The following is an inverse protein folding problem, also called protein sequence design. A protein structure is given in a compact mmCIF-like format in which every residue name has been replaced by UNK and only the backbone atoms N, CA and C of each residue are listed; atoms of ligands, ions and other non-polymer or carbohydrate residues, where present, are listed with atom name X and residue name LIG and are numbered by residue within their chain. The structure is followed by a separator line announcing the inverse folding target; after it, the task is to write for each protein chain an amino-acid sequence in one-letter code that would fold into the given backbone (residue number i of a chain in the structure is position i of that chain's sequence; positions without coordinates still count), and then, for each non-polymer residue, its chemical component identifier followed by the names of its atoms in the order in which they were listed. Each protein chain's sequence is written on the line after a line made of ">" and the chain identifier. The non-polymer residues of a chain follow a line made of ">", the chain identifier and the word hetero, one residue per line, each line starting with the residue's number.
data_IF_330381958277
#
_entry.id   IF_330381958277
#
_cell.length_a   1.000
_cell.length_b   1.000
_cell.length_c   1.000
_cell.angle_alpha   90.00
_cell.angle_beta   90.00
_cell.angle_gamma   90.00
#
_symmetry.space_group_name_H-M   'P 1'
#
loop_
_entity.id
_entity.type
_entity.pdbx_description
1 polymer ?
#
# COMPACT_ATOMS: atom_id res chain seq x y z
N UNK A 1 43.43 18.37 57.13
CA UNK A 1 44.47 19.28 56.75
C UNK A 1 43.82 20.21 55.69
N UNK A 2 43.34 21.36 56.23
CA UNK A 2 43.62 22.42 56.47
C UNK A 2 43.79 23.05 54.31
N UNK A 3 43.11 24.31 54.47
CA UNK A 3 43.07 25.14 53.75
C UNK A 3 44.51 25.86 53.62
N UNK A 4 44.91 26.39 52.46
CA UNK A 4 44.07 27.84 52.14
C UNK A 4 44.44 28.33 50.57
N UNK A 5 43.72 28.81 49.74
CA UNK A 5 43.46 30.30 49.68
C UNK A 5 44.31 31.12 49.18
N UNK A 6 43.94 31.39 48.02
CA UNK A 6 44.06 33.54 47.47
C UNK A 6 43.53 33.86 46.12
N UNK A 7 43.14 34.92 46.02
CA UNK A 7 42.61 35.58 45.07
C UNK A 7 43.47 36.84 45.37
N UNK A 8 43.52 37.89 44.67
CA UNK A 8 42.96 38.96 44.14
C UNK A 8 43.15 39.48 42.65
N UNK A 9 41.83 39.97 41.87
CA UNK A 9 42.03 40.85 40.91
C UNK A 9 43.17 41.78 40.34
N UNK A 10 42.48 42.62 39.28
CA UNK A 10 42.13 43.99 38.66
C UNK A 10 42.45 43.91 37.14
N UNK A 11 41.33 44.37 36.41
CA UNK A 11 41.11 45.75 35.95
C UNK A 11 41.75 45.96 34.68
N UNK A 12 41.66 46.56 33.23
CA UNK A 12 40.44 47.22 33.06
C UNK A 12 39.90 47.03 31.32
N UNK A 13 38.98 47.79 31.17
CA UNK A 13 38.36 48.35 29.80
C UNK A 13 39.06 47.86 28.63
N UNK A 14 38.04 47.78 27.52
CA UNK A 14 37.57 48.77 26.12
C UNK A 14 36.00 48.69 25.93
N UNK A 15 35.50 49.63 25.71
CA UNK A 15 34.21 49.49 25.13
C UNK A 15 34.06 49.81 23.86
N UNK A 16 32.55 49.90 23.34
CA UNK A 16 31.77 50.40 22.04
C UNK A 16 32.16 49.46 21.09
N UNK A 17 31.15 48.94 20.72
CA UNK A 17 30.24 49.59 19.16
C UNK A 17 28.98 48.85 19.02
N UNK A 18 28.26 49.75 19.35
CA UNK A 18 26.40 48.86 19.41
C UNK A 18 26.26 48.87 17.88
N UNK A 19 26.08 47.57 16.80
CA UNK A 19 25.13 47.32 16.00
C UNK A 19 23.45 47.20 16.20
N UNK A 20 22.51 47.95 15.12
CA UNK A 20 21.33 47.54 15.46
C UNK A 20 20.42 46.26 15.06
N UNK A 21 19.57 45.53 16.55
CA UNK A 21 19.10 44.71 16.06
C UNK A 21 18.33 44.35 14.59
N UNK A 22 18.46 43.62 13.81
CA UNK A 22 17.71 42.88 12.77
C UNK A 22 16.92 41.79 13.32
N UNK A 23 15.73 41.93 13.68
CA UNK A 23 14.50 41.25 13.81
C UNK A 23 14.39 40.30 12.34
N UNK A 24 14.76 39.14 12.71
CA UNK A 24 14.45 38.22 11.28
C UNK A 24 13.16 38.07 11.06
N UNK A 25 12.48 38.10 9.72
CA UNK A 25 10.99 38.11 9.09
C UNK A 25 10.86 36.67 9.44
N UNK A 26 9.20 37.46 9.74
CA UNK A 26 8.59 35.99 10.66
C UNK A 26 8.70 34.93 8.62
N UNK A 27 8.45 34.00 9.56
CA UNK A 27 8.80 32.65 8.62
C UNK A 27 7.25 32.37 7.64
N UNK A 28 7.41 32.41 6.54
CA UNK A 28 5.71 32.02 6.32
C UNK A 28 5.15 30.56 6.83
N UNK A 29 4.49 31.10 8.41
CA UNK A 29 3.69 30.07 8.92
C UNK A 29 2.40 29.80 8.09
N UNK A 30 2.37 29.16 6.32
CA UNK A 30 1.21 29.22 5.50
C UNK A 30 1.23 27.71 4.93
N UNK A 31 1.93 26.48 5.73
CA UNK A 31 2.00 25.13 5.24
C UNK A 31 1.44 24.09 5.98
N UNK A 32 0.48 24.44 7.13
CA UNK A 32 0.60 23.71 8.43
C UNK A 32 -1.27 23.37 7.95
N UNK A 33 -2.10 24.33 7.74
CA UNK A 33 -3.84 24.10 7.59
C UNK A 33 -4.21 22.99 6.57
N UNK A 34 -3.39 23.27 5.16
CA UNK A 34 -3.21 22.73 4.48
C UNK A 34 -3.69 20.80 3.99
N UNK A 35 -2.09 20.37 5.39
CA UNK A 35 -1.87 19.61 5.60
C UNK A 35 -2.57 18.64 6.69
N UNK A 36 -3.56 19.21 8.04
CA UNK A 36 -4.24 19.39 8.91
C UNK A 36 -5.43 18.88 8.08
N UNK A 37 -6.17 19.90 7.01
CA UNK A 37 -7.40 19.36 6.54
C UNK A 37 -7.24 18.00 5.80
N UNK A 38 -6.29 17.69 5.05
CA UNK A 38 -6.23 16.34 4.26
C UNK A 38 -6.28 15.31 5.22
N UNK A 39 -6.26 15.41 6.47
CA UNK A 39 -5.88 14.55 7.62
C UNK A 39 -7.29 14.20 8.27
N UNK A 40 -8.38 14.76 8.22
CA UNK A 40 -9.66 15.26 8.80
C UNK A 40 -10.22 14.72 7.56
N UNK A 41 -10.12 14.92 6.11
CA UNK A 41 -10.84 14.17 5.08
C UNK A 41 -10.52 12.86 5.13
N UNK A 42 -9.41 12.44 4.86
CA UNK A 42 -9.35 11.06 4.79
C UNK A 42 -9.73 10.10 5.93
N UNK A 43 -9.74 10.68 7.12
CA UNK A 43 -10.15 9.98 8.65
C UNK A 43 -11.54 9.97 8.17
N UNK A 44 -12.31 10.84 7.85
CA UNK A 44 -13.81 10.74 7.78
C UNK A 44 -13.90 9.73 6.37
N UNK A 45 -13.55 9.52 5.39
CA UNK A 45 -13.70 8.41 4.20
C UNK A 45 -13.14 6.82 5.10
N UNK A 46 -12.11 6.90 5.94
CA UNK A 46 -11.92 5.90 6.66
C UNK A 46 -12.75 5.28 7.83
N UNK A 47 -13.34 6.46 8.17
CA UNK A 47 -14.66 6.29 9.44
C UNK A 47 -15.81 5.62 8.46
N UNK A 48 -15.67 5.54 7.11
CA UNK A 48 -16.93 4.90 6.54
C UNK A 48 -17.09 3.26 6.19
N UNK A 49 -15.81 2.91 6.26
CA UNK A 49 -15.55 1.40 6.23
C UNK A 49 -17.15 0.25 6.73
N UNK A 50 -17.18 0.00 6.08
CA UNK A 50 -17.95 -1.42 5.93
C UNK A 50 -17.31 -2.09 7.07
N UNK A 51 -15.90 -2.88 7.10
CA UNK A 51 -15.36 -3.45 7.99
C UNK A 51 -15.04 -3.33 9.42
N UNK A 52 -15.52 -1.96 9.92
CA UNK A 52 -15.83 -1.19 10.77
C UNK A 52 -17.17 -1.57 11.52
N UNK A 53 -17.86 -2.15 10.98
CA UNK A 53 -19.85 -2.62 11.57
C UNK A 53 -19.33 -3.33 13.00
N UNK A 54 -20.59 -3.36 13.42
CA UNK A 54 -20.73 -3.98 14.76
C UNK A 54 -19.59 -3.55 15.70
N UNK A 55 -18.91 -2.48 15.49
CA UNK A 55 -17.84 -2.02 16.90
C UNK A 55 -16.15 -2.58 16.70
N UNK A 56 -15.99 -3.11 15.79
CA UNK A 56 -14.48 -3.58 15.13
C UNK A 56 -13.74 -2.47 15.16
N UNK A 57 -12.29 -2.24 15.72
CA UNK A 57 -11.52 -1.48 15.62
C UNK A 57 -10.64 -2.22 14.55
N UNK A 58 -9.78 -1.36 14.22
CA UNK A 58 -8.45 -2.03 13.44
C UNK A 58 -7.21 -2.03 13.61
N UNK A 59 -6.74 -3.13 14.00
CA UNK A 59 -5.08 -3.29 14.69
C UNK A 59 -3.98 -3.33 14.13
N UNK A 60 -4.47 -4.27 12.54
CA UNK A 60 -3.47 -3.85 11.59
C UNK A 60 -4.12 -3.91 10.16
N UNK A 61 -4.02 -3.03 9.58
CA UNK A 61 -3.85 -2.68 7.99
C UNK A 61 -2.87 -2.80 7.28
N UNK A 62 -2.42 -3.35 6.13
CA UNK A 62 -1.65 -3.44 5.04
C UNK A 62 -1.50 -4.15 4.35
N UNK A 63 -1.14 -3.92 3.12
CA UNK A 63 -0.61 -4.57 1.65
C UNK A 63 0.12 -5.81 2.04
N UNK A 64 0.18 -6.55 1.90
CA UNK A 64 1.37 -7.85 1.99
C UNK A 64 1.69 -8.49 0.95
N UNK A 65 2.89 -9.51 0.39
CA UNK A 65 2.61 -10.47 -0.61
C UNK A 65 2.49 -11.12 -0.30
N UNK A 66 1.40 -12.04 -0.51
CA UNK A 66 1.28 -13.35 -0.41
C UNK A 66 1.17 -14.62 -1.56
N UNK A 67 1.86 -15.39 -1.51
CA UNK A 67 1.32 -16.43 -2.56
C UNK A 67 0.02 -16.81 -2.79
N UNK A 68 -0.50 -16.67 -3.44
CA UNK A 68 -1.99 -17.31 -4.16
C UNK A 68 -1.56 -18.78 -5.03
N UNK A 69 -2.66 -19.54 -4.37
CA UNK A 69 -2.31 -21.12 -4.80
C UNK A 69 -4.00 -21.35 -5.21
N UNK A 70 -3.94 -22.09 -5.94
CA UNK A 70 -5.56 -23.12 -5.82
C UNK A 70 -5.43 -24.61 -5.26
N UNK A 71 -6.24 -25.06 -5.08
CA UNK A 71 -6.22 -26.27 -5.11
C UNK A 71 -7.15 -26.98 -5.78
N UNK A 72 -6.03 -27.43 -7.16
CA UNK A 72 -6.43 -28.45 -8.29
C UNK A 72 -6.03 -29.89 -7.55
N UNK A 73 -7.38 -30.83 -7.35
CA UNK A 73 -7.05 -32.36 -6.54
C UNK A 73 -6.89 -32.91 -7.49
N UNK A 74 -6.48 -32.73 -8.59
CA UNK A 74 -6.34 -33.55 -10.18
C UNK A 74 -4.75 -33.71 -10.66
N UNK A 75 -3.98 -32.58 -9.77
CA UNK A 75 -2.54 -32.66 -10.26
C UNK A 75 -1.84 -33.26 -8.75
N UNK A 76 -1.44 -34.23 -8.90
CA UNK A 76 -0.48 -34.92 -8.03
C UNK A 76 0.96 -34.29 -8.91
N UNK A 77 0.99 -33.32 -9.07
CA UNK A 77 2.68 -32.94 -9.58
C UNK A 77 3.27 -31.97 -8.25
N UNK A 78 4.37 -32.06 -8.60
CA UNK A 78 5.21 -31.39 -7.82
C UNK A 78 4.61 -29.66 -7.38
N UNK A 79 4.58 -29.35 -6.19
CA UNK A 79 4.18 -27.96 -6.00
C UNK A 79 3.77 -26.61 -7.19
N UNK A 80 2.85 -26.52 -7.33
CA UNK A 80 2.14 -25.51 -7.91
C UNK A 80 3.17 -23.94 -7.52
N UNK A 81 3.91 -23.70 -7.79
CA UNK A 81 4.27 -22.35 -7.25
C UNK A 81 3.69 -21.59 -7.41
N UNK A 82 2.33 -20.91 -6.41
CA UNK A 82 1.49 -20.00 -6.74
C UNK A 82 2.29 -18.33 -7.53
N UNK A 83 1.70 -17.64 -7.93
CA UNK A 83 1.66 -16.26 -8.09
C UNK A 83 1.41 -15.23 -6.86
N UNK A 84 2.84 -14.83 -6.53
CA UNK A 84 2.74 -13.97 -5.62
C UNK A 84 2.23 -12.59 -6.08
N UNK A 85 0.95 -12.11 -5.37
CA UNK A 85 0.09 -11.28 -5.17
C UNK A 85 0.38 -10.15 -3.86
N UNK A 86 -0.05 -8.76 -4.19
CA UNK A 86 0.44 -7.66 -3.30
C UNK A 86 -1.38 -7.83 -2.71
N UNK A 87 -1.57 -8.87 -1.40
CA UNK A 87 -3.17 -8.72 -0.89
C UNK A 87 -3.15 -7.41 0.21
N UNK A 88 -4.37 -6.83 0.11
CA UNK A 88 -4.96 -5.97 1.37
C UNK A 88 -5.43 -7.19 2.44
N UNK A 89 -4.42 -6.76 3.87
CA UNK A 89 -4.83 -7.48 4.76
C UNK A 89 -5.19 -6.46 5.91
N UNK A 90 -6.53 -7.16 6.54
CA UNK A 90 -7.00 -6.36 8.00
C UNK A 90 -6.79 -6.96 9.04
N UNK A 91 -6.50 -6.71 9.80
CA UNK A 91 -6.57 -7.43 11.13
C UNK A 91 -7.79 -6.35 12.27
N UNK A 92 -8.82 -6.83 12.44
CA UNK A 92 -10.15 -5.88 13.20
C UNK A 92 -10.47 -7.46 14.85
N UNK A 93 -10.70 -6.39 15.73
CA UNK A 93 -10.84 -6.54 17.35
C UNK A 93 -12.23 -6.13 17.50
N UNK A 94 -13.18 -7.09 17.94
CA UNK A 94 -14.04 -6.35 19.21
C UNK A 94 -13.78 -6.67 20.49
N UNK A 95 -14.05 -5.21 21.19
CA UNK A 95 -13.60 -5.53 22.72
C UNK A 95 -12.81 -4.44 23.23
N UNK A 96 -12.05 -4.25 24.19
CA UNK A 96 -11.39 -3.56 24.53
C UNK A 96 -9.75 -4.39 24.59
N UNK A 97 -8.75 -3.53 25.40
CA UNK A 97 -7.33 -4.21 25.38
C UNK A 97 -7.01 -4.91 26.39
N UNK A 98 -8.39 -5.12 27.41
CA UNK A 98 -8.24 -6.39 28.66
C UNK A 98 -9.18 -7.11 27.76
N UNK A 99 -9.89 -7.39 27.37
CA UNK A 99 -10.92 -8.47 27.06
C UNK A 99 -11.99 -8.00 25.47
N UNK A 100 -11.13 -9.05 24.84
CA UNK A 100 -11.54 -9.12 23.21
C UNK A 100 -13.05 -10.21 23.45
N UNK A 101 -13.69 -10.03 22.48
CA UNK A 101 -14.80 -10.95 22.29
C UNK A 101 -14.44 -11.50 20.66
N UNK A 102 -13.80 -10.68 20.28
CA UNK A 102 -14.07 -11.13 18.51
C UNK A 102 -12.43 -11.13 17.30
N UNK A 103 -12.33 -11.81 16.75
CA UNK A 103 -11.21 -11.46 16.37
C UNK A 103 -11.20 -12.16 14.67
N UNK A 104 -11.22 -10.15 13.60
CA UNK A 104 -11.72 -10.99 12.33
C UNK A 104 -10.16 -10.35 11.87
N UNK A 105 -9.77 -11.29 10.60
CA UNK A 105 -8.84 -11.00 9.59
C UNK A 105 -9.78 -11.02 7.93
N UNK A 106 -9.48 -10.01 7.37
CA UNK A 106 -10.42 -9.78 6.17
C UNK A 106 -8.96 -9.76 5.06
N UNK A 107 -8.66 -10.46 3.52
CA UNK A 107 -8.10 -10.70 3.18
C UNK A 107 -9.17 -9.60 2.08
N UNK A 108 -8.19 -8.94 1.02
CA UNK A 108 -8.96 -8.53 -0.29
C UNK A 108 -7.81 -8.05 -1.15
N UNK A 109 -8.00 -8.01 -2.79
CA UNK A 109 -7.39 -7.55 -4.23
C UNK A 109 -7.60 -6.58 -4.09
N UNK A 110 -6.41 -5.97 -4.86
CA UNK A 110 -7.28 -4.58 -6.20
C UNK A 110 -7.06 -5.67 -7.59
N UNK A 111 -6.13 -6.43 -7.55
CA UNK A 111 -6.80 -7.39 -9.11
C UNK A 111 -8.18 -8.02 -9.39
N UNK A 112 -8.26 -8.27 -7.86
CA UNK A 112 -9.84 -8.98 -8.12
C UNK A 112 -10.73 -8.73 -6.86
N UNK A 113 -11.58 -7.96 -7.85
CA UNK A 113 -12.32 -7.22 -7.05
C UNK A 113 -13.24 -8.08 -6.24
N UNK A 114 -13.36 -9.13 -6.31
CA UNK A 114 -14.50 -10.30 -5.99
C UNK A 114 -13.77 -11.05 -5.35
N UNK A 115 -12.40 -10.84 -4.94
CA UNK A 115 -11.54 -11.70 -3.74
C UNK A 115 -11.93 -10.68 -2.46
N UNK A 116 -12.78 -11.73 -1.81
CA UNK A 116 -12.68 -10.71 -0.03
C UNK A 116 -12.95 -12.39 0.38
N UNK A 117 -12.00 -12.69 1.07
CA UNK A 117 -11.93 -13.88 2.81
C UNK A 117 -11.86 -13.38 3.49
N UNK A 118 -12.42 -14.10 4.80
CA UNK A 118 -12.84 -13.68 5.99
C UNK A 118 -12.43 -14.64 7.03
N UNK A 119 -11.50 -14.76 8.05
CA UNK A 119 -11.82 -15.28 8.76
C UNK A 119 -12.13 -14.87 10.03
N UNK A 120 -13.12 -15.17 10.97
CA UNK A 120 -13.50 -14.56 12.13
C UNK A 120 -12.93 -15.69 13.52
N UNK A 121 -12.78 -15.19 14.74
CA UNK A 121 -12.17 -16.39 15.92
C UNK A 121 -12.95 -15.33 17.18
N UNK A 122 -13.38 -16.14 18.23
CA UNK A 122 -14.54 -16.13 19.09
C UNK A 122 -13.23 -16.39 20.14
N UNK A 123 -13.88 -16.08 21.31
CA UNK A 123 -12.91 -17.30 22.14
C UNK A 123 -12.79 -18.68 22.27
N UNK A 124 -14.10 -19.16 22.07
CA UNK A 124 -14.46 -20.52 21.85
C UNK A 124 -13.76 -21.24 21.08
N UNK A 125 -13.59 -20.97 19.51
CA UNK A 125 -13.30 -21.09 18.26
C UNK A 125 -11.88 -21.21 18.46
N UNK A 126 -11.25 -19.97 19.15
CA UNK A 126 -9.62 -19.91 19.27
C UNK A 126 -9.07 -20.95 20.39
N UNK A 127 -10.01 -21.48 21.55
CA UNK A 127 -9.43 -22.00 22.25
C UNK A 127 -9.10 -23.70 21.29
N UNK A 128 -9.90 -24.31 20.22
CA UNK A 128 -10.23 -25.35 19.25
C UNK A 128 -8.62 -25.23 18.28
N UNK A 129 -8.78 -23.86 18.19
CA UNK A 129 -7.45 -23.63 17.07
C UNK A 129 -6.19 -23.25 18.29
N UNK A 130 -6.26 -23.47 19.11
CA UNK A 130 -5.03 -23.27 20.07
C UNK A 130 -4.15 -24.51 20.24
N UNK A 131 -5.63 -25.56 20.67
CA UNK A 131 -5.40 -26.95 20.55
C UNK A 131 -4.92 -27.54 19.58
N UNK A 132 -5.64 -27.25 18.40
CA UNK A 132 -5.68 -28.09 17.06
C UNK A 132 -4.06 -27.63 16.64
N UNK A 133 -3.23 -26.53 16.67
CA UNK A 133 -2.01 -25.92 16.57
C UNK A 133 -1.48 -25.73 17.62
N UNK A 134 -1.32 -26.54 18.65
CA UNK A 134 -0.23 -25.97 20.04
C UNK A 134 -0.04 -24.74 20.01
N UNK A 135 -0.47 -23.56 19.94
CA UNK A 135 -0.40 -22.77 20.22
C UNK A 135 -0.13 -21.94 22.07
N UNK A 136 0.96 -21.73 22.00
CA UNK A 136 1.11 -21.04 23.48
C UNK A 136 0.63 -19.56 23.71
N UNK A 137 -0.31 -18.47 23.40
CA UNK A 137 -0.66 -17.51 23.03
C UNK A 137 -2.18 -17.62 23.56
N UNK A 138 -2.31 -16.62 24.24
CA UNK A 138 -3.67 -15.90 24.57
C UNK A 138 -4.56 -15.67 24.10
N UNK A 139 -5.89 -15.87 24.19
CA UNK A 139 -6.54 -14.71 22.84
C UNK A 139 -6.57 -13.55 22.39
N UNK A 140 -6.67 -12.87 24.04
CA UNK A 140 -5.97 -11.08 23.94
C UNK A 140 -4.55 -10.91 23.04
N UNK A 141 -3.90 -12.01 23.29
CA UNK A 141 -2.41 -11.42 22.13
C UNK A 141 -2.29 -12.32 20.86
N UNK A 142 -3.79 -12.54 20.60
CA UNK A 142 -3.63 -13.18 19.58
C UNK A 142 -3.67 -12.43 18.15
N UNK A 143 -4.14 -11.14 18.28
CA UNK A 143 -3.93 -10.11 17.20
C UNK A 143 -3.19 -9.79 16.89
N UNK A 144 -2.36 -9.57 17.97
CA UNK A 144 -0.64 -8.79 17.92
C UNK A 144 0.09 -9.80 17.18
N UNK A 145 0.03 -11.32 17.60
CA UNK A 145 0.78 -12.35 17.15
C UNK A 145 0.39 -12.27 15.79
N UNK A 146 -1.20 -12.39 14.91
CA UNK A 146 -1.14 -12.22 13.68
C UNK A 146 -0.66 -11.03 12.82
N UNK A 147 -0.62 -9.82 13.41
CA UNK A 147 0.41 -8.56 12.72
C UNK A 147 1.91 -8.85 12.84
N UNK A 148 2.11 -10.04 13.42
CA UNK A 148 3.51 -9.80 14.16
C UNK A 148 3.73 -11.10 12.76
N UNK A 149 3.41 -12.30 12.66
CA UNK A 149 3.32 -13.02 11.48
C UNK A 149 3.11 -12.59 9.84
N UNK A 150 2.00 -11.76 9.77
CA UNK A 150 1.56 -11.11 8.49
C UNK A 150 3.38 -10.09 8.31
N UNK A 151 4.02 -9.46 8.74
CA UNK A 151 4.91 -8.70 8.82
C UNK A 151 6.10 -9.51 8.71
N UNK A 152 6.19 -10.42 8.85
CA UNK A 152 7.53 -11.24 9.20
C UNK A 152 7.94 -12.75 8.39
N UNK A 153 6.74 -13.22 7.80
CA UNK A 153 6.95 -14.48 7.71
C UNK A 153 6.24 -14.55 6.00
N UNK A 154 6.61 -15.45 4.66
CA UNK A 154 5.72 -15.60 3.72
C UNK A 154 4.52 -16.25 4.11
N UNK A 155 3.44 -15.95 3.61
CA UNK A 155 1.86 -15.86 3.49
C UNK A 155 1.56 -16.68 2.73
N UNK A 156 1.21 -17.93 2.15
CA UNK A 156 0.83 -18.81 1.42
C UNK A 156 -0.84 -19.17 1.21
N UNK A 157 -1.42 -18.36 0.71
CA UNK A 157 -2.71 -18.87 0.63
C UNK A 157 -3.25 -19.43 -0.58
N UNK A 158 -4.29 -20.78 0.09
CA UNK A 158 -4.72 -21.68 -1.11
C UNK A 158 -5.78 -21.66 -0.95
N UNK A 159 -6.48 -21.58 -1.78
CA UNK A 159 -8.47 -21.63 -2.54
C UNK A 159 -8.05 -22.97 -3.20
N UNK A 160 -9.87 -23.01 -1.96
CA UNK A 160 -10.64 -23.89 -2.32
C UNK A 160 -11.84 -24.01 -3.48
N UNK A 161 -12.48 -24.60 -3.92
CA UNK A 161 -13.32 -24.77 -4.76
C UNK A 161 -14.92 -24.04 -4.38
N UNK A 162 -14.79 -24.97 -3.07
CA UNK A 162 -15.85 -24.58 -2.04
C UNK A 162 -16.14 -22.86 -1.18
N UNK A 163 -15.40 -22.19 -2.17
CA UNK A 163 -15.50 -20.97 -1.29
C UNK A 163 -14.59 -20.99 0.05
N UNK A 164 -14.07 -22.06 0.38
CA UNK A 164 -12.91 -21.93 1.75
C UNK A 164 -11.66 -21.71 0.85
N UNK A 165 -10.55 -21.50 2.33
CA UNK A 165 -9.44 -20.80 1.79
C UNK A 165 -8.39 -21.32 3.20
N UNK A 166 -7.33 -21.52 2.52
CA UNK A 166 -6.45 -21.66 3.87
C UNK A 166 -4.88 -20.75 3.69
N UNK A 167 -5.08 -19.89 4.57
CA UNK A 167 -3.42 -19.02 4.77
C UNK A 167 -2.88 -20.04 5.85
N UNK A 168 -1.41 -19.90 5.12
CA UNK A 168 -0.28 -20.79 5.68
C UNK A 168 0.64 -19.44 6.17
N UNK A 169 1.21 -19.32 7.04
CA UNK A 169 2.39 -18.97 7.74
C UNK A 169 3.51 -19.99 7.39
N UNK A 170 4.57 -19.32 6.59
CA UNK A 170 5.42 -20.48 6.47
C UNK A 170 7.11 -19.57 7.04
N UNK A 171 7.74 -20.25 7.46
CA UNK A 171 9.01 -19.48 7.35
C UNK A 171 10.60 -20.33 6.52
N UNK A 172 11.22 -19.89 5.70
CA UNK A 172 12.32 -20.67 4.69
C UNK A 172 13.45 -20.92 5.81
N UNK A 173 13.48 -22.14 6.49
CA UNK A 173 14.98 -22.98 6.83
C UNK A 173 15.65 -22.92 5.93
N UNK A 174 17.02 -22.74 6.03
CA UNK A 174 17.78 -22.86 4.92
C UNK A 174 17.63 -24.17 3.30
N UNK A 175 17.41 -25.35 4.48
CA UNK A 175 17.08 -26.61 3.07
C UNK A 175 15.71 -26.63 3.37
N UNK A 176 14.55 -26.09 4.41
CA UNK A 176 13.28 -26.72 4.51
C UNK A 176 12.41 -25.42 4.85
N UNK A 177 11.14 -25.42 4.34
CA UNK A 177 10.10 -24.67 4.72
C UNK A 177 9.17 -25.27 5.78
N UNK A 178 9.02 -24.73 7.16
CA UNK A 178 8.43 -24.99 8.03
C UNK A 178 7.32 -23.88 7.80
N UNK A 179 5.94 -24.57 8.09
CA UNK A 179 4.59 -24.42 8.47
C UNK A 179 4.42 -24.01 10.09
N UNK A 180 4.04 -22.78 9.97
CA UNK A 180 4.25 -21.95 11.71
C UNK A 180 2.75 -21.83 11.92
N UNK A 181 2.15 -21.66 11.45
CA UNK A 181 0.29 -21.38 11.55
C UNK A 181 -0.35 -21.83 10.41
N UNK A 182 -1.50 -22.17 10.32
CA UNK A 182 -2.58 -22.26 9.34
C UNK A 182 -3.61 -21.54 9.84
N UNK A 183 -4.67 -20.89 9.06
CA UNK A 183 -5.93 -20.60 9.42
C UNK A 183 -6.99 -20.42 8.22
N UNK A 184 -8.03 -21.12 8.38
CA UNK A 184 -8.97 -21.77 7.40
C UNK A 184 -10.22 -19.84 7.40
N UNK A 185 -10.12 -19.95 6.19
CA UNK A 185 -10.86 -18.52 5.24
C UNK A 185 -12.50 -19.00 4.99
N UNK A 186 -13.35 -18.42 5.00
CA UNK A 186 -14.57 -18.30 4.10
C UNK A 186 -14.92 -17.23 3.14
N UNK A 187 -14.81 -17.65 1.95
CA UNK A 187 -14.88 -16.27 1.27
C UNK A 187 -16.76 -15.97 1.71
N UNK A 188 -16.35 -14.31 1.56
CA UNK A 188 -17.54 -13.58 2.32
C UNK A 188 -18.69 -13.59 1.16
N UNK A 189 -20.21 -13.23 1.77
CA UNK A 189 -21.47 -13.19 0.94
C UNK A 189 -21.15 -11.64 0.00
N UNK A 190 -21.90 -12.20 -1.09
CA UNK A 190 -22.15 -11.45 -2.17
C UNK A 190 -22.48 -9.86 -2.03
N UNK A 191 -23.55 -9.86 -1.19
CA UNK A 191 -23.77 -8.60 -0.56
C UNK A 191 -22.63 -7.99 0.34
N UNK A 192 -21.92 -8.53 1.00
CA UNK A 192 -20.67 -8.40 2.07
C UNK A 192 -19.51 -7.92 0.80
N UNK A 193 -19.56 -8.39 0.04
CA UNK A 193 -17.83 -7.91 -1.26
C UNK A 193 -18.84 -6.94 -2.08
N UNK A 194 -19.87 -6.82 -2.23
CA UNK A 194 -20.89 -5.79 -3.25
C UNK A 194 -20.50 -4.54 -2.49
N UNK A 195 -21.22 -4.30 -0.96
CA UNK A 195 -20.85 -3.10 -0.24
C UNK A 195 -19.06 -2.97 -0.50
N UNK A 196 -18.31 -4.00 -0.05
CA UNK A 196 -16.90 -3.37 0.26
C UNK A 196 -16.57 -3.05 -1.29
N UNK A 197 -16.66 -3.48 -2.40
CA UNK A 197 -15.66 -2.79 -3.61
C UNK A 197 -16.57 -1.87 -3.38
N UNK A 198 -17.87 -1.43 -3.45
CA UNK A 198 -18.54 -0.04 -3.66
C UNK A 198 -17.62 1.08 -2.17
N UNK A 199 -18.10 0.55 -1.37
CA UNK A 199 -16.90 1.31 -0.93
C UNK A 199 -14.94 2.12 -1.02
N UNK A 200 -14.58 0.86 -1.62
CA UNK A 200 -13.48 0.98 -2.01
C UNK A 200 -13.71 2.32 -2.96
N UNK A 201 -14.35 2.28 -3.95
CA UNK A 201 -14.42 2.26 -5.55
C UNK A 201 -14.56 4.16 -5.00
N UNK A 202 -15.59 4.01 -3.76
CA UNK A 202 -16.37 5.75 -3.41
C UNK A 202 -15.01 6.15 -2.88
N UNK A 203 -14.09 5.37 -1.84
CA UNK A 203 -12.83 6.27 -1.00
C UNK A 203 -12.28 6.49 -2.00
N UNK A 204 -11.96 5.79 -3.19
CA UNK A 204 -10.50 6.28 -4.21
C UNK A 204 -10.86 7.01 -4.62
N UNK A 205 -12.30 7.09 -5.25
CA UNK A 205 -13.10 8.34 -5.99
C UNK A 205 -13.27 9.19 -5.18
N UNK A 206 -13.12 9.66 -4.04
CA UNK A 206 -13.32 11.06 -3.09
C UNK A 206 -11.93 11.15 -2.77
N UNK A 207 -10.95 10.46 -2.33
CA UNK A 207 -8.89 10.26 -2.22
C UNK A 207 -8.25 11.40 -3.57
N UNK A 208 -8.82 10.66 -5.00
CA UNK A 208 -8.67 11.32 -6.24
C UNK A 208 -8.90 12.79 -6.47
N UNK A 209 -10.37 13.11 -5.98
CA UNK A 209 -11.21 14.33 -6.19
C UNK A 209 -10.34 14.99 -4.80
N UNK A 210 -10.21 15.38 -4.01
CA UNK A 210 -9.37 15.43 -3.24
C UNK A 210 -7.96 16.10 -3.77
N UNK A 211 -7.09 14.86 -3.49
CA UNK A 211 -6.14 15.09 -4.40
C UNK A 211 -5.81 16.22 -5.60
N UNK A 212 -6.53 16.35 -6.92
CA UNK A 212 -7.02 16.69 -7.51
C UNK A 212 -7.31 18.07 -7.14
N UNK A 213 -7.95 18.61 -6.52
CA UNK A 213 -8.26 19.67 -5.95
C UNK A 213 -6.90 20.69 -5.30
N UNK A 214 -6.14 19.93 -4.73
CA UNK A 214 -5.19 20.18 -4.14
C UNK A 214 -4.04 20.41 -5.03
N UNK A 215 -4.08 19.83 -5.95
CA UNK A 215 -3.17 19.83 -7.09
C UNK A 215 -3.16 21.13 -7.91
N UNK A 216 -4.69 21.57 -8.09
CA UNK A 216 -4.94 22.87 -8.61
C UNK A 216 -4.58 23.69 -7.63
N UNK A 217 -5.13 24.24 -6.30
CA UNK A 217 -4.19 24.72 -5.45
C UNK A 217 -2.96 25.02 -5.64
N UNK A 218 -2.13 24.09 -5.64
CA UNK A 218 -1.00 24.09 -5.85
C UNK A 218 -0.01 24.93 -6.99
N UNK A 219 -1.26 24.44 -8.04
CA UNK A 219 -0.53 24.72 -9.30
C UNK A 219 -1.24 26.56 -9.20
N UNK A 220 -1.79 26.97 -8.80
CA UNK A 220 -2.42 28.23 -8.73
C UNK A 220 -1.41 29.13 -8.09
N UNK A 221 -1.18 28.47 -6.30
CA UNK A 221 -0.39 29.47 -5.98
C UNK A 221 0.99 29.54 -6.71
N UNK A 222 1.29 28.25 -7.21
CA UNK A 222 2.94 28.64 -8.01
C UNK A 222 3.09 29.69 -9.40
N UNK A 223 1.52 29.42 -9.89
CA UNK A 223 1.47 30.37 -10.63
C UNK A 223 1.75 31.98 -10.35
N UNK A 224 1.11 32.19 -8.97
CA UNK A 224 0.73 33.56 -8.15
C UNK A 224 2.21 33.79 -7.78
N UNK A 225 3.00 32.56 -7.09
CA UNK A 225 4.04 33.34 -6.48
C UNK A 225 5.90 32.80 -6.95
N UNK A 226 5.90 32.26 -8.19
CA UNK A 226 6.95 32.16 -8.93
C UNK A 226 6.80 31.92 -10.41
N UNK A 227 6.09 32.90 -11.46
CA UNK A 227 5.85 32.60 -12.94
C UNK A 227 7.04 32.30 -13.33
N UNK A 228 8.09 32.33 -13.21
CA UNK A 228 9.60 32.36 -14.35
C UNK A 228 9.61 31.01 -13.44
N UNK A 229 9.68 30.18 -12.75
CA UNK A 229 9.44 28.49 -12.31
C UNK A 229 8.87 27.62 -13.38
N UNK A 230 7.71 28.45 -13.47
CA UNK A 230 6.80 27.85 -14.44
C UNK A 230 7.17 27.74 -15.63
N UNK A 231 7.39 28.88 -16.34
CA UNK A 231 8.21 29.04 -17.80
C UNK A 231 9.36 27.76 -17.48
N UNK A 232 10.17 28.34 -16.88
CA UNK A 232 11.46 26.99 -16.73
C UNK A 232 11.07 24.98 -16.42
N UNK A 233 10.03 25.04 -15.69
CA UNK A 233 9.31 23.76 -15.78
C UNK A 233 8.94 23.64 -17.35
N UNK A 234 8.15 24.72 -17.77
CA UNK A 234 7.50 24.28 -19.16
C UNK A 234 8.44 24.16 -19.86
N UNK A 235 9.32 24.90 -20.11
CA UNK A 235 10.39 24.64 -20.84
C UNK A 235 11.60 23.06 -20.80
N UNK A 236 11.32 22.79 -19.83
CA UNK A 236 12.03 21.54 -19.26
C UNK A 236 11.54 20.19 -19.61
N UNK A 237 9.97 20.58 -19.62
CA UNK A 237 8.61 19.44 -20.53
C UNK A 237 8.76 19.58 -21.73
N UNK A 238 8.92 20.65 -22.26
CA UNK A 238 9.14 20.90 -23.67
C UNK A 238 10.53 20.34 -23.96
N UNK A 239 11.51 20.81 -23.64
CA UNK A 239 13.30 20.22 -23.92
C UNK A 239 13.20 18.83 -24.26
N UNK A 240 11.95 17.93 -23.02
CA UNK A 240 12.57 16.53 -22.60
C UNK A 240 11.27 16.10 -24.34
N UNK A 241 10.17 16.74 -24.59
CA UNK A 241 9.71 16.08 -26.01
C UNK A 241 10.15 16.32 -27.23
N UNK A 242 11.59 17.91 -27.35
CA UNK A 242 12.37 17.90 -28.47
C UNK A 242 13.47 17.13 -28.96
N UNK A 243 13.87 16.45 -27.88
CA UNK A 243 15.26 15.30 -27.98
C UNK A 243 15.30 14.18 -28.78
N UNK A 244 13.53 13.88 -29.11
CA UNK A 244 13.20 12.76 -29.90
C UNK A 244 13.08 12.78 -31.32
N UNK A 245 13.50 14.31 -32.07
CA UNK A 245 13.13 14.38 -32.91
C UNK A 245 14.31 15.36 -33.42
N UNK A 246 15.51 14.78 -34.20
CA UNK A 246 16.26 15.38 -34.75
C UNK A 246 16.64 14.68 -35.97
N UNK A 247 16.63 15.14 -37.32
CA UNK A 247 17.06 14.22 -38.50
C UNK A 247 18.57 14.49 -38.41
N UNK A 248 18.87 13.69 -38.94
CA UNK A 248 20.59 13.27 -39.61
C UNK A 248 20.46 13.31 -41.12
N UNK A 249 21.19 14.06 -41.72
CA UNK A 249 21.07 13.78 -43.43
C UNK A 249 22.58 13.50 -43.82
N UNK A 250 22.82 12.31 -43.94
CA UNK A 250 23.89 11.54 -45.22
C UNK A 250 25.07 11.87 -45.09
N UNK A 251 26.06 11.69 -46.11
CA UNK A 251 25.95 10.81 -47.13
C UNK A 251 26.86 9.94 -47.43
N UNK A 252 26.80 9.12 -48.75
CA UNK A 252 27.57 7.85 -49.16
C UNK A 252 26.94 6.35 -49.04
N UNK A 253 27.10 5.52 -50.50
CA UNK A 253 27.20 5.43 -51.40
C UNK A 253 26.79 4.53 -52.85
N UNK A 254 26.18 4.59 -53.81
CA UNK A 254 26.19 3.63 -55.00
C UNK A 254 25.28 2.33 -54.60
N UNK A 255 24.72 2.24 -55.80
CA UNK A 255 24.37 1.26 -56.50
C UNK A 255 24.63 0.22 -56.69
N UNK A 256 23.06 -0.67 -57.15
CA UNK A 256 23.43 -2.00 -56.83
C UNK A 256 21.56 -2.33 -57.72
N UNK A 257 20.91 -2.65 -58.73
CA UNK A 257 19.53 -3.02 -59.06
C UNK A 257 19.20 -4.45 -58.40
N UNK A 258 18.56 -4.78 -57.83
CA UNK A 258 17.05 -5.77 -58.54
C UNK A 258 16.44 -6.72 -57.56
N UNK A 259 15.24 -6.38 -58.20
CA UNK A 259 13.77 -7.79 -57.83
C UNK A 259 13.53 -8.13 -56.43
N UNK A 260 12.52 -8.04 -56.14
CA UNK A 260 11.65 -9.55 -55.46
C UNK A 260 10.61 -9.18 -54.36
N UNK A 261 9.54 -8.35 -55.40
CA UNK A 261 8.47 -7.85 -55.04
C UNK A 261 6.88 -9.23 -54.64
N UNK A 262 6.63 -9.98 -53.33
CA UNK A 262 5.89 -10.86 -52.66
C UNK A 262 5.20 -10.40 -51.56
N UNK A 263 4.05 -9.76 -51.38
CA UNK A 263 3.36 -9.97 -50.50
C UNK A 263 1.70 -10.08 -50.82
N UNK A 264 1.03 -11.09 -50.45
CA UNK A 264 -0.26 -11.42 -50.66
C UNK A 264 -0.87 -11.51 -49.78
N UNK A 265 -1.66 -10.72 -49.27
CA UNK A 265 -2.81 -10.36 -48.28
C UNK A 265 -3.72 -11.64 -48.59
N UNK A 266 -4.07 -11.79 -47.05
CA UNK A 266 -4.78 -13.04 -46.86
C UNK A 266 -6.05 -12.40 -45.53
N UNK A 267 -6.96 -11.55 -46.20
CA UNK A 267 -8.25 -11.91 -45.38
C UNK A 267 -9.17 -12.69 -45.26
N UNK A 268 -9.79 -13.19 -44.31
CA UNK A 268 -10.26 -14.29 -44.19
C UNK A 268 -11.98 -14.06 -43.82
N UNK A 269 -12.98 -14.17 -44.43
CA UNK A 269 -14.12 -13.79 -44.20
C UNK A 269 -14.59 -14.85 -43.74
N UNK A 270 -15.53 -15.15 -42.81
CA UNK A 270 -16.60 -15.96 -41.91
C UNK A 270 -18.06 -15.81 -42.92
N UNK A 271 -18.87 -16.46 -43.69
CA UNK A 271 -20.08 -16.30 -44.07
C UNK A 271 -20.34 -17.67 -43.13
N UNK A 272 -21.94 -17.00 -42.64
CA UNK A 272 -22.74 -18.53 -41.77
C UNK A 272 -23.56 -19.55 -42.44
N UNK A 273 -23.80 -20.39 -42.27
CA UNK A 273 -25.14 -21.54 -42.71
C UNK A 273 -25.66 -21.75 -41.22
N UNK A 274 -26.95 -20.75 -41.45
CA UNK A 274 -28.47 -21.95 -40.40
C UNK A 274 -28.67 -22.88 -41.39
N UNK A 275 -29.06 -24.29 -40.79
CA UNK A 275 -30.01 -24.74 -40.68
C UNK A 275 -30.44 -25.54 -39.63
#
# INVERSE_FOLDING_TARGET
>A
MNTPGRSPSRSANNSMLSSPGMIPPPSPTGSTSSNLLSNLDFKTIDEMDPSLGEGHRIVFDKEIPVEMRTNDSNNNSVQDVGALEAVKVKVLVLGDDTQLYDCRVELSSEADLFFHFTHSCNRDQYSALQQQQNLMVDFNSYPKMLAKMLNSFLSIFVMGRDGKGQLNFVQNMEYKFVELLSLEFDESAEHVIRQQISFRYNSLKSRVAIMQARLQDVNSLVKLKSPSLLLQLQRNVTQGLANSASPTSGPNSTGGYSRGNNSTNLSVNYSGKKK
#
